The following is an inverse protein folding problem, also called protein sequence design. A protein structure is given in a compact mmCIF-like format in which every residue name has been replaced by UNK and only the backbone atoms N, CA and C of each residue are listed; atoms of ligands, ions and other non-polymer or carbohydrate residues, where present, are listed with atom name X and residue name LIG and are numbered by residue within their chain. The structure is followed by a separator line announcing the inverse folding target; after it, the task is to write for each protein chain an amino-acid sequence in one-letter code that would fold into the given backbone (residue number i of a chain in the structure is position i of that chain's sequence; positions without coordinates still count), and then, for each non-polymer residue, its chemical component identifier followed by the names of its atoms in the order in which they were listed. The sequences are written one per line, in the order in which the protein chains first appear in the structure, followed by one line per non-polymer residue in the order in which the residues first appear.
data_IF_204149908143
#
_entry.id   IF_204149908143
#
_cell.length_a   1.000
_cell.length_b   1.000
_cell.length_c   1.000
_cell.angle_alpha   90.00
_cell.angle_beta   90.00
_cell.angle_gamma   90.00
#
_symmetry.space_group_name_H-M   'P 1'
#
loop_
_entity.id
_entity.type
_entity.pdbx_description
1 polymer ?
#
# COMPACT_ATOMS: atom_id res chain seq x y z
N UNK A 1 9.36 -2.68 21.85
CA UNK A 1 8.86 -2.10 20.20
C UNK A 1 7.51 -2.26 20.31
N UNK A 2 6.44 -0.81 20.19
CA UNK A 2 5.24 -1.17 20.30
C UNK A 2 4.81 -1.79 19.75
N UNK A 3 3.68 -2.87 20.43
CA UNK A 3 2.79 -3.74 19.55
C UNK A 3 1.74 -2.86 19.09
N UNK A 4 1.18 -1.94 18.22
CA UNK A 4 0.18 -1.81 17.71
C UNK A 4 -0.94 -2.07 17.81
N UNK A 5 -1.58 -2.57 19.37
CA UNK A 5 -2.70 -3.59 19.25
C UNK A 5 -3.79 -3.00 19.59
N UNK A 6 -3.71 -1.40 19.59
CA UNK A 6 -4.95 -0.28 19.31
C UNK A 6 -4.84 0.00 17.86
N UNK A 7 -5.72 -0.28 17.51
CA UNK A 7 -6.73 0.09 15.98
C UNK A 7 -6.39 2.20 16.20
N UNK A 8 -5.78 3.12 15.53
CA UNK A 8 -5.20 4.23 16.37
C UNK A 8 -7.14 4.79 16.29
N UNK A 9 -7.21 5.45 17.17
CA UNK A 9 -8.48 6.02 18.05
C UNK A 9 -8.78 7.15 16.90
N UNK A 10 -9.05 7.03 15.36
CA UNK A 10 -9.58 8.23 14.76
C UNK A 10 -11.08 8.59 14.82
N UNK A 11 -11.75 9.54 15.13
CA UNK A 11 -12.63 9.67 14.72
C UNK A 11 -13.11 10.36 13.78
N UNK A 12 -12.37 10.11 12.75
CA UNK A 12 -12.69 10.69 11.37
C UNK A 12 -13.84 9.88 10.49
N UNK A 13 -14.90 10.83 9.64
CA UNK A 13 -16.11 10.37 9.30
C UNK A 13 -15.99 9.15 8.31
N UNK A 14 -15.13 8.41 8.38
CA UNK A 14 -15.12 7.03 7.30
C UNK A 14 -14.44 6.06 8.69
N UNK A 15 -14.59 6.11 9.63
CA UNK A 15 -13.92 5.62 10.86
C UNK A 15 -14.49 3.82 11.23
N UNK A 16 -15.34 4.24 11.14
CA UNK A 16 -16.68 2.63 11.18
C UNK A 16 -16.17 1.66 9.90
N UNK A 17 -16.45 2.42 8.79
CA UNK A 17 -16.24 1.67 7.77
C UNK A 17 -15.07 0.83 7.45
N UNK A 18 -13.89 1.96 7.47
CA UNK A 18 -12.66 1.40 8.15
C UNK A 18 -12.22 0.30 8.60
N UNK A 19 -12.77 0.37 9.82
CA UNK A 19 -12.47 -1.17 10.83
C UNK A 19 -13.56 -1.64 10.67
N UNK A 20 -14.23 -1.96 10.29
CA UNK A 20 -15.69 -3.45 9.60
C UNK A 20 -14.81 -3.74 8.23
N UNK A 21 -13.82 -2.94 7.79
CA UNK A 21 -13.03 -3.78 6.30
C UNK A 21 -11.97 -4.17 6.95
N UNK A 22 -11.15 -3.70 7.41
CA UNK A 22 -10.00 -4.11 8.39
C UNK A 22 -10.35 -5.43 8.98
N UNK A 23 -11.32 -5.52 9.91
CA UNK A 23 -11.71 -6.76 10.74
C UNK A 23 -12.05 -7.58 9.76
N UNK A 24 -12.60 -7.40 8.67
CA UNK A 24 -13.15 -8.02 7.60
C UNK A 24 -11.98 -9.01 6.79
N UNK A 25 -11.42 -7.85 6.75
CA UNK A 25 -10.22 -8.64 5.70
C UNK A 25 -9.02 -9.02 6.50
N UNK A 26 -8.98 -9.06 7.96
CA UNK A 26 -7.99 -10.07 8.74
C UNK A 26 -8.93 -11.41 8.72
N UNK A 27 -10.43 -11.39 8.82
CA UNK A 27 -10.69 -12.75 8.64
C UNK A 27 -10.78 -13.67 7.46
N UNK A 28 -10.74 -12.81 6.58
CA UNK A 28 -10.76 -13.38 4.79
C UNK A 28 -9.22 -14.00 5.02
N UNK A 29 -8.16 -13.41 5.62
CA UNK A 29 -6.64 -13.74 5.37
C UNK A 29 -6.46 -14.87 6.42
N UNK A 30 -7.20 -15.19 7.09
CA UNK A 30 -7.03 -16.07 8.13
C UNK A 30 -6.09 -17.75 7.93
N UNK A 31 -6.72 -17.63 7.11
CA UNK A 31 -6.80 -19.15 6.37
C UNK A 31 -7.60 -19.18 4.86
N UNK A 32 -7.45 -20.62 4.69
CA UNK A 32 -7.92 -21.08 2.92
C UNK A 32 -10.06 -21.34 3.63
N UNK A 33 -10.14 -21.56 4.88
CA UNK A 33 -11.53 -22.29 5.09
C UNK A 33 -12.42 -21.24 4.39
N UNK A 34 -13.54 -22.13 3.57
CA UNK A 34 -14.67 -21.16 2.57
C UNK A 34 -13.94 -20.86 1.68
N UNK A 35 -12.27 -20.85 1.12
CA UNK A 35 -12.04 -20.54 -0.23
C UNK A 35 -11.61 -22.11 -1.28
N UNK A 36 -12.47 -22.35 -2.43
CA UNK A 36 -11.88 -22.89 -3.12
C UNK A 36 -10.57 -22.26 -4.42
N UNK A 37 -9.66 -23.26 -4.26
CA UNK A 37 -8.36 -23.18 -5.19
C UNK A 37 -8.96 -23.16 -7.00
N UNK A 38 -8.71 -22.43 -7.85
CA UNK A 38 -9.02 -21.94 -9.06
C UNK A 38 -7.90 -22.47 -10.02
N UNK A 39 -6.96 -21.71 -9.66
CA UNK A 39 -5.46 -21.88 -10.87
C UNK A 39 -4.07 -21.17 -10.07
N UNK A 40 -3.41 -21.88 -10.43
CA UNK A 40 -2.02 -21.13 -10.10
C UNK A 40 -1.01 -20.85 -11.42
N UNK A 41 -1.05 -19.84 -11.36
CA UNK A 41 -0.32 -18.69 -12.41
C UNK A 41 0.32 -17.59 -12.10
N UNK A 42 1.39 -17.49 -12.74
CA UNK A 42 2.85 -16.59 -12.17
C UNK A 42 3.45 -17.06 -10.88
N UNK A 43 3.45 -17.98 -10.17
CA UNK A 43 3.62 -18.66 -8.78
C UNK A 43 2.66 -17.63 -8.11
N UNK A 44 0.89 -17.41 -8.32
CA UNK A 44 -0.01 -16.84 -7.77
C UNK A 44 -0.63 -18.34 -7.63
N UNK A 45 -1.22 -18.64 -6.02
CA UNK A 45 -2.21 -19.46 -6.21
C UNK A 45 -3.39 -18.87 -5.62
N UNK A 46 -4.65 -18.76 -7.12
CA UNK A 46 -5.58 -18.21 -6.85
C UNK A 46 -6.48 -18.62 -6.60
N UNK A 47 -7.73 -18.32 -5.58
CA UNK A 47 -8.97 -18.69 -4.90
C UNK A 47 -10.09 -17.82 -5.48
N UNK A 48 -11.20 -18.49 -4.79
CA UNK A 48 -12.44 -17.73 -4.90
C UNK A 48 -13.29 -18.18 -4.03
N UNK A 49 -14.40 -17.34 -3.40
CA UNK A 49 -15.55 -17.92 -2.94
C UNK A 49 -16.53 -18.34 -3.11
N UNK A 50 -17.48 -19.51 -3.67
CA UNK A 50 -18.38 -20.35 -4.36
C UNK A 50 -19.82 -19.12 -4.16
N UNK A 51 -19.79 -19.09 -3.08
CA UNK A 51 -21.24 -18.56 -2.51
C UNK A 51 -21.61 -16.76 -2.72
N UNK A 52 -20.54 -16.49 -3.13
CA UNK A 52 -20.60 -14.74 -3.27
C UNK A 52 -21.22 -14.47 -4.63
N UNK A 53 -22.44 -13.22 -4.07
CA UNK A 53 -23.12 -13.03 -5.19
C UNK A 53 -22.20 -12.38 -6.40
N UNK A 54 -21.29 -11.19 -5.85
CA UNK A 54 -20.42 -10.81 -6.57
C UNK A 54 -18.66 -11.22 -6.15
N UNK A 55 -18.35 -11.84 -6.98
CA UNK A 55 -16.84 -12.54 -6.80
C UNK A 55 -15.97 -12.01 -6.06
N UNK A 56 -16.06 -12.84 -4.98
CA UNK A 56 -14.62 -12.66 -4.02
C UNK A 56 -13.83 -13.64 -4.04
N UNK A 57 -12.12 -12.70 -4.43
CA UNK A 57 -11.06 -13.25 -4.84
C UNK A 57 -9.81 -13.37 -4.08
N UNK A 58 -8.78 -14.49 -4.20
CA UNK A 58 -7.94 -13.89 -3.33
C UNK A 58 -6.92 -14.63 -4.43
N UNK A 59 -5.62 -13.85 -3.72
CA UNK A 59 -4.34 -14.70 -4.47
C UNK A 59 -3.02 -14.54 -3.33
N UNK A 60 -2.48 -15.67 -3.71
CA UNK A 60 -1.42 -15.86 -2.75
C UNK A 60 -0.44 -16.31 -3.47
N UNK A 61 0.91 -15.60 -3.09
CA UNK A 61 2.36 -15.54 -3.29
C UNK A 61 3.25 -15.68 -2.16
N UNK A 62 4.73 -15.53 -2.52
CA UNK A 62 6.03 -15.76 -1.48
C UNK A 62 7.06 -14.77 -1.85
N UNK A 63 7.70 -14.15 -1.63
CA UNK A 63 9.18 -13.43 -1.99
C UNK A 63 9.80 -13.89 -0.82
N UNK A 64 10.38 -15.14 -0.93
CA UNK A 64 11.50 -16.04 -0.38
C UNK A 64 12.46 -15.54 0.04
N UNK A 65 13.21 -15.53 0.77
CA UNK A 65 14.44 -14.80 0.92
C UNK A 65 15.55 -15.30 0.24
N UNK A 66 16.04 -15.68 -0.92
CA UNK A 66 16.88 -15.73 -1.97
C UNK A 66 16.42 -14.77 -3.03
N UNK A 67 15.44 -13.97 -3.30
CA UNK A 67 14.60 -13.67 -4.01
C UNK A 67 14.55 -11.85 -3.19
N UNK A 68 14.44 -12.05 -2.33
CA UNK A 68 14.24 -10.81 -1.38
C UNK A 68 15.45 -9.66 -0.95
N UNK A 69 14.88 -8.66 -1.50
CA UNK A 69 16.19 -7.29 -1.56
C UNK A 69 16.46 -7.51 0.09
N UNK A 70 17.55 -6.98 0.47
CA UNK A 70 18.50 -7.09 1.98
C UNK A 70 17.41 -5.96 3.06
N UNK A 71 17.26 -6.50 3.89
CA UNK A 71 16.32 -5.38 4.64
C UNK A 71 14.64 -5.49 4.59
N UNK A 72 14.20 -6.30 3.93
CA UNK A 72 13.01 -5.60 2.77
C UNK A 72 11.68 -6.48 4.06
N UNK A 73 10.94 -5.45 4.56
CA UNK A 73 9.56 -5.81 5.49
C UNK A 73 8.73 -5.68 4.99
N UNK A 74 7.75 -6.65 6.03
CA UNK A 74 6.35 -6.77 5.29
C UNK A 74 5.56 -4.85 4.48
N UNK A 75 6.36 -4.01 5.98
CA UNK A 75 5.90 -2.28 5.96
C UNK A 75 6.52 -1.90 4.33
N UNK A 76 7.63 -2.49 3.61
CA UNK A 76 8.77 -2.30 2.96
C UNK A 76 7.30 -2.72 1.32
N UNK A 77 6.97 -4.19 1.90
CA UNK A 77 6.55 -4.55 0.60
C UNK A 77 4.67 -4.24 0.50
N UNK A 78 4.45 -3.58 1.43
CA UNK A 78 2.87 -3.21 1.47
C UNK A 78 2.86 -1.62 1.29
N UNK A 79 4.29 -0.80 0.90
CA UNK A 79 4.25 0.67 0.92
C UNK A 79 4.60 0.22 -0.87
N UNK A 80 5.52 -0.53 -1.34
CA UNK A 80 5.19 -0.83 -2.90
C UNK A 80 3.74 -1.47 -3.15
N UNK A 81 2.89 -1.96 -2.04
CA UNK A 81 2.05 -2.32 -3.09
C UNK A 81 1.07 -1.34 -2.98
N UNK A 82 0.98 -0.03 -2.20
CA UNK A 82 0.04 0.79 -1.81
C UNK A 82 0.40 2.18 -2.60
N UNK A 83 1.54 2.53 -2.55
CA UNK A 83 1.95 3.88 -3.21
C UNK A 83 1.74 3.85 -4.82
N UNK A 84 1.15 5.05 -4.90
CA UNK A 84 0.79 5.35 -6.51
C UNK A 84 2.06 4.98 -7.45
N UNK A 85 3.06 5.84 -6.79
CA UNK A 85 4.20 5.88 -7.94
C UNK A 85 4.88 4.26 -7.94
N UNK A 86 4.79 3.60 -7.04
CA UNK A 86 5.00 1.89 -7.62
C UNK A 86 4.09 1.53 -8.58
N UNK A 87 2.73 1.72 -7.91
CA UNK A 87 1.53 1.21 -8.87
C UNK A 87 1.17 1.36 -9.98
N UNK A 88 2.13 2.68 -10.42
CA UNK A 88 2.29 2.86 -11.75
C UNK A 88 3.01 1.60 -12.67
N UNK A 89 3.81 1.24 -12.35
CA UNK A 89 4.50 0.22 -12.85
C UNK A 89 4.48 -0.95 -12.88
N UNK A 90 3.46 -1.09 -11.58
CA UNK A 90 3.35 -2.82 -11.52
C UNK A 90 2.07 -3.51 -11.93
N UNK A 91 1.37 -1.80 -11.64
CA UNK A 91 -0.91 -2.53 -12.35
C UNK A 91 -0.35 -1.85 -13.64
N UNK A 92 -0.71 -2.44 -14.30
CA UNK A 92 -0.86 -2.22 -16.28
C UNK A 92 -2.31 -1.19 -16.08
N UNK A 93 -3.18 -1.68 -15.21
CA UNK A 93 -4.81 -0.97 -14.98
C UNK A 93 -4.61 0.28 -14.27
N UNK A 94 -3.62 0.53 -13.46
CA UNK A 94 -3.39 1.95 -13.02
C UNK A 94 -3.76 3.03 -14.13
N UNK A 95 -3.93 4.39 -13.47
CA UNK A 95 -4.05 5.32 -14.25
C UNK A 95 -3.55 6.33 -13.74
N UNK A 96 -4.51 6.74 -12.33
CA UNK A 96 -4.21 8.03 -11.43
C UNK A 96 -4.55 7.59 -10.25
N UNK A 97 -4.26 8.45 -9.56
CA UNK A 97 -4.99 8.46 -7.42
C UNK A 97 -4.19 9.65 -7.25
N UNK A 98 -4.67 9.84 -6.07
CA UNK A 98 -5.37 11.31 -5.20
C UNK A 98 -5.24 10.63 -4.26
N UNK A 99 -4.35 11.06 -2.78
CA UNK A 99 -4.81 11.35 -1.52
C UNK A 99 -5.70 12.69 -1.25
N UNK A 100 -6.57 12.42 -1.00
CA UNK A 100 -7.46 13.52 -0.57
C UNK A 100 -7.38 14.15 0.71
N UNK A 101 -7.06 13.04 1.80
CA UNK A 101 -6.89 13.59 3.16
C UNK A 101 -6.06 12.77 3.83
N UNK A 102 -5.44 13.19 4.83
CA UNK A 102 -4.89 11.90 5.53
C UNK A 102 -4.98 12.14 7.22
N UNK A 103 -5.49 10.57 7.53
CA UNK A 103 -6.35 10.98 8.63
C UNK A 103 -5.14 10.80 9.91
N UNK A 104 -3.94 9.58 9.29
CA UNK A 104 -3.01 9.50 9.89
C UNK A 104 -1.93 8.78 9.18
N UNK A 105 -0.84 8.60 10.00
CA UNK A 105 0.18 8.13 8.23
C UNK A 105 -0.36 6.58 7.88
N UNK A 106 -1.32 5.97 8.39
CA UNK A 106 -1.89 4.59 7.53
C UNK A 106 -2.93 4.78 7.59
N UNK A 107 -3.65 5.88 7.58
CA UNK A 107 -5.30 6.01 7.43
C UNK A 107 -5.63 7.38 6.52
N UNK A 108 -6.44 7.63 5.01
CA UNK A 108 -6.72 8.16 4.24
C UNK A 108 -8.00 7.86 3.36
N UNK A 109 -8.30 9.47 3.26
CA UNK A 109 -9.22 9.12 1.57
C UNK A 109 -8.49 9.27 0.68
N UNK A 110 -8.70 8.69 -0.25
CA UNK A 110 -8.52 8.53 -1.63
C UNK A 110 -9.57 8.30 -2.51
N UNK A 111 -8.64 9.01 -3.76
CA UNK A 111 -9.70 8.49 -5.02
C UNK A 111 -9.01 8.07 -6.10
N UNK A 112 -9.05 7.06 -6.84
CA UNK A 112 -8.37 5.88 -7.88
C UNK A 112 -9.20 6.10 -8.73
N UNK A 113 -8.60 6.25 -10.20
CA UNK A 113 -8.84 5.55 -11.58
C UNK A 113 -8.18 4.71 -12.46
N UNK A 114 -8.73 3.43 -13.03
CA UNK A 114 -8.21 2.65 -13.47
C UNK A 114 -8.72 2.94 -15.08
N UNK A 115 -7.82 2.43 -15.78
CA UNK A 115 -8.08 2.27 -17.17
C UNK A 115 -8.87 0.95 -17.58
N UNK A 116 -9.73 0.86 -18.45
CA UNK A 116 -10.32 -0.20 -18.70
C UNK A 116 -9.98 -0.66 -20.27
N UNK A 117 -10.39 -2.03 -20.44
CA UNK A 117 -10.01 -2.44 -22.08
C UNK A 117 -11.24 -1.91 -22.70
N UNK A 118 -11.38 -1.63 -23.97
CA UNK A 118 -12.27 -1.43 -25.07
C UNK A 118 -13.97 -2.32 -25.20
N UNK A 119 -14.73 -2.46 -25.37
CA UNK A 119 -15.71 -1.00 -24.97
C UNK A 119 -15.94 -0.21 -23.55
N UNK A 120 -15.32 -1.36 -22.82
CA UNK A 120 -15.38 -0.90 -21.33
C UNK A 120 -15.18 0.41 -20.72
N UNK A 121 -15.69 1.18 -20.08
CA UNK A 121 -15.62 2.67 -19.94
C UNK A 121 -14.42 2.33 -18.56
N UNK A 122 -13.32 3.44 -18.66
CA UNK A 122 -12.69 3.74 -17.10
C UNK A 122 -13.49 3.35 -16.03
N UNK A 123 -13.10 3.08 -14.87
CA UNK A 123 -13.45 2.81 -13.18
C UNK A 123 -12.71 3.38 -12.58
N UNK A 124 -13.36 4.78 -11.70
CA UNK A 124 -13.35 5.23 -10.66
C UNK A 124 -13.51 4.76 -9.50
N UNK A 125 -13.01 5.08 -8.33
CA UNK A 125 -13.14 4.68 -7.09
C UNK A 125 -12.88 6.14 -6.10
N UNK A 126 -14.08 6.25 -5.08
CA UNK A 126 -13.80 7.04 -4.48
C UNK A 126 -13.82 6.23 -2.67
N UNK A 127 -12.98 5.91 -1.99
CA UNK A 127 -12.70 5.07 -0.84
C UNK A 127 -11.69 5.65 0.49
N UNK A 128 -11.65 5.05 1.48
CA UNK A 128 -10.86 4.79 2.65
C UNK A 128 -10.11 3.49 2.72
N UNK A 129 -8.83 4.14 3.10
CA UNK A 129 -7.92 3.26 3.38
C UNK A 129 -7.09 2.57 4.68
N UNK A 130 -6.65 2.14 5.63
CA UNK A 130 -5.94 1.72 6.47
C UNK A 130 -5.01 0.64 6.57
N UNK A 131 -3.60 1.10 7.14
CA UNK A 131 -2.41 -0.35 7.76
C UNK A 131 -2.46 -0.40 9.06
N UNK A 132 -2.82 -1.44 9.47
CA UNK A 132 -2.88 -2.05 10.52
C UNK A 132 -1.14 -2.33 10.99
N UNK A 133 -0.13 -1.77 11.46
CA UNK A 133 1.44 -2.43 11.21
C UNK A 133 1.93 -2.88 12.68
N UNK A 134 2.20 -4.46 12.32
CA UNK A 134 2.39 -5.37 13.42
C UNK A 134 4.20 -5.20 13.00
N UNK A 135 4.72 -6.03 13.75
CA UNK A 135 6.48 -6.05 13.92
C UNK A 135 6.26 -7.05 12.65
N UNK A 136 5.50 -8.29 12.71
CA UNK A 136 5.87 -9.43 11.37
C UNK A 136 4.89 -9.47 10.52
N UNK A 137 3.55 -8.37 10.76
CA UNK A 137 2.46 -8.58 10.07
C UNK A 137 1.69 -7.07 9.58
N UNK A 138 1.91 -7.04 8.06
CA UNK A 138 1.02 -5.22 8.08
C UNK A 138 -0.34 -5.65 7.08
N UNK A 139 -1.58 -5.52 7.71
CA UNK A 139 -2.87 -5.12 6.62
C UNK A 139 -2.89 -4.22 6.37
N UNK A 140 -3.30 -3.99 5.07
CA UNK A 140 -3.28 -2.62 4.18
C UNK A 140 -5.36 -2.80 3.80
N UNK A 141 -6.11 -1.82 4.19
CA UNK A 141 -7.43 -2.72 3.82
C UNK A 141 -7.77 -1.36 3.42
N UNK A 142 -8.66 -1.51 2.21
CA UNK A 142 -9.29 -0.41 1.50
C UNK A 142 -10.76 -1.13 1.16
N UNK A 143 -11.38 0.26 0.98
CA UNK A 143 -13.15 0.09 0.85
C UNK A 143 -13.07 1.64 0.07
N UNK A 144 -14.59 1.27 -0.22
CA UNK A 144 -15.44 2.31 -1.11
C UNK A 144 -16.39 3.22 0.03
N UNK A 145 -16.17 4.62 0.17
CA UNK A 145 -17.07 5.43 0.80
C UNK A 145 -17.52 6.05 -0.16
N UNK A 146 -18.72 6.63 0.98
CA UNK A 146 -19.73 8.01 -0.16
C UNK A 146 -19.19 9.31 0.63
N UNK A 147 -18.29 10.20 0.11
CA UNK A 147 -17.93 11.19 0.49
C UNK A 147 -18.17 12.53 -0.42
N UNK A 148 -18.95 13.40 -0.14
CA UNK A 148 -18.91 14.65 -0.96
C UNK A 148 -18.06 15.19 -1.79
N UNK A 149 -16.45 15.64 -0.79
CA UNK A 149 -16.04 15.97 -1.56
C UNK A 149 -15.29 15.41 -3.22
N UNK A 150 -15.63 14.03 -3.45
CA UNK A 150 -15.58 12.99 -4.21
C UNK A 150 -16.33 13.06 -5.40
N UNK A 151 -16.57 14.12 -6.47
CA UNK A 151 -17.43 13.81 -7.27
C UNK A 151 -17.55 12.72 -8.21
N UNK A 152 -18.48 12.24 -8.91
CA UNK A 152 -18.31 11.75 -10.08
C UNK A 152 -17.25 12.09 -11.03
N UNK A 153 -16.75 10.81 -11.80
CA UNK A 153 -15.38 11.32 -12.71
C UNK A 153 -15.88 11.34 -14.00
N UNK A 154 -15.95 12.40 -14.95
CA UNK A 154 -16.50 12.45 -16.26
C UNK A 154 -15.46 11.50 -17.02
N UNK A 155 -16.07 10.78 -17.68
CA UNK A 155 -15.71 9.61 -18.35
C UNK A 155 -15.45 8.49 -18.28
N UNK A 156 -15.27 8.27 -16.60
CA UNK A 156 -15.29 7.03 -15.52
C UNK A 156 -16.97 6.52 -15.50
N UNK A 157 -17.24 5.41 -15.13
CA UNK A 157 -17.99 4.67 -14.30
C UNK A 157 -17.52 4.62 -12.61
N UNK A 158 -18.39 4.67 -11.71
CA UNK A 158 -18.30 4.56 -10.17
C UNK A 158 -18.18 3.45 -9.47
N UNK A 159 -17.47 2.83 -9.79
CA UNK A 159 -17.00 0.87 -9.08
C UNK A 159 -17.21 1.53 -7.43
N UNK A 160 -17.81 -0.10 -7.01
CA UNK A 160 -17.18 0.05 -5.49
C UNK A 160 -16.47 -0.94 -5.20
N UNK A 161 -15.52 -0.88 -4.20
CA UNK A 161 -14.90 -1.85 -3.58
C UNK A 161 -15.38 -2.38 -2.23
N UNK A 162 -16.12 -3.39 -2.58
CA UNK A 162 -16.52 -4.05 -0.92
C UNK A 162 -15.43 -4.90 -0.28
N UNK A 163 -14.53 -5.19 -0.33
CA UNK A 163 -12.89 -5.13 0.60
C UNK A 163 -11.93 -4.61 -0.82
N UNK A 164 -10.64 -4.27 -0.73
CA UNK A 164 -9.52 -4.30 -1.74
C UNK A 164 -8.64 -4.35 -0.32
N UNK A 165 -7.93 -5.51 -0.19
CA UNK A 165 -7.08 -5.45 0.85
C UNK A 165 -5.37 -6.66 0.63
N UNK A 166 -4.38 -5.83 1.20
CA UNK A 166 -3.00 -7.15 1.58
C UNK A 166 -2.44 -7.26 2.88
N UNK A 167 -2.50 -8.21 3.49
CA UNK A 167 -1.71 -9.18 4.22
C UNK A 167 -0.13 -9.12 3.51
N UNK A 168 0.51 -8.83 4.35
CA UNK A 168 2.05 -8.83 4.24
C UNK A 168 2.66 -9.43 5.43
N UNK A 169 3.16 -10.55 5.72
CA UNK A 169 3.70 -11.29 6.34
C UNK A 169 5.18 -12.23 6.51
N UNK A 170 5.77 -11.84 7.35
CA UNK A 170 6.90 -12.54 7.91
C UNK A 170 6.35 -13.90 8.02
N UNK A 171 7.65 -15.48 7.15
CA UNK A 171 7.13 -16.44 6.90
C UNK A 171 7.75 -16.49 8.00
N UNK A 172 7.67 -18.02 8.89
CA UNK A 172 8.33 -18.29 9.71
C UNK A 172 10.12 -18.74 9.20
N UNK A 173 10.74 -18.58 10.11
CA UNK A 173 11.94 -18.77 10.41
C UNK A 173 12.67 -18.02 9.28
N UNK A 174 12.13 -16.43 9.01
CA UNK A 174 13.16 -16.16 8.25
C UNK A 174 12.93 -16.16 6.58
N UNK A 175 12.12 -17.12 6.07
CA UNK A 175 11.92 -17.60 4.90
C UNK A 175 12.03 -16.10 3.68
N UNK A 176 11.41 -15.73 4.19
CA UNK A 176 10.86 -14.29 3.22
C UNK A 176 9.17 -13.83 4.11
N UNK A 177 8.77 -12.84 3.04
CA UNK A 177 7.46 -12.58 3.10
C UNK A 177 6.19 -13.32 2.47
N UNK A 178 5.46 -13.59 2.61
CA UNK A 178 3.92 -14.26 2.24
C UNK A 178 3.26 -13.03 1.64
N UNK A 179 2.81 -12.59 0.74
CA UNK A 179 1.79 -11.61 -0.05
C UNK A 179 0.53 -12.37 -0.36
N UNK A 180 -0.65 -12.13 0.63
CA UNK A 180 -1.84 -12.33 0.34
C UNK A 180 -2.65 -11.42 -0.20
N UNK A 181 -3.54 -10.99 -1.34
CA UNK A 181 -4.26 -9.70 -2.00
C UNK A 181 -5.81 -10.70 -1.95
N UNK A 182 -6.80 -9.83 -1.32
CA UNK A 182 -8.23 -10.32 -1.41
C UNK A 182 -8.65 -8.82 -2.16
N UNK A 183 -9.73 -9.29 -2.80
CA UNK A 183 -10.64 -8.37 -3.14
C UNK A 183 -11.94 -8.51 -3.81
N UNK A 184 -13.46 -8.13 -3.24
CA UNK A 184 -14.58 -7.89 -3.85
C UNK A 184 -14.66 -6.63 -4.27
N UNK A 185 -14.77 -6.62 -5.75
CA UNK A 185 -15.34 -5.58 -6.21
C UNK A 185 -16.82 -5.27 -7.14
N UNK A 186 -17.73 -4.65 -6.85
CA UNK A 186 -18.91 -4.19 -8.07
C UNK A 186 -18.23 -3.08 -8.88
N UNK A 187 -17.70 -3.53 -10.46
CA UNK A 187 -17.39 -2.55 -11.38
C UNK A 187 -18.48 -1.44 -11.88
N UNK A 188 -20.01 -2.31 -11.49
CA UNK A 188 -20.90 -1.44 -11.73
C UNK A 188 -20.99 -1.06 -13.68
N UNK A 189 -22.48 0.05 -14.15
CA UNK A 189 -22.53 -0.71 -15.44
C UNK A 189 -22.53 -1.53 -16.14
N UNK A 190 -22.83 -1.74 -17.01
CA UNK A 190 -22.89 -2.76 -17.96
C UNK A 190 -21.69 -3.46 -18.56
N UNK A 191 -21.36 -4.40 -18.38
CA UNK A 191 -19.84 -5.56 -18.90
C UNK A 191 -20.75 -7.23 -19.08
N UNK A 192 -20.59 -7.54 -19.96
CA UNK A 192 -20.83 -8.68 -20.15
C UNK A 192 -20.16 -9.89 -19.38
N UNK A 193 -21.26 -10.51 -18.82
CA UNK A 193 -21.29 -11.43 -17.43
C UNK A 193 -19.46 -12.40 -17.77
N UNK A 194 -19.42 -12.93 -19.12
CA UNK A 194 -18.47 -14.01 -19.03
C UNK A 194 -17.14 -13.44 -18.80
N UNK A 195 -16.97 -12.02 -19.75
CA UNK A 195 -16.02 -10.88 -19.27
C UNK A 195 -15.74 -10.36 -18.60
N UNK A 196 -16.47 -10.06 -17.57
CA UNK A 196 -16.79 -9.67 -16.18
C UNK A 196 -15.94 -10.70 -15.13
N UNK A 197 -16.35 -11.75 -15.18
CA UNK A 197 -16.10 -13.15 -14.12
C UNK A 197 -14.65 -13.14 -14.66
N UNK A 198 -14.22 -13.19 -15.64
CA UNK A 198 -12.74 -13.50 -16.39
C UNK A 198 -11.64 -12.26 -15.80
N UNK A 199 -12.35 -10.74 -15.66
CA UNK A 199 -11.60 -10.12 -15.57
C UNK A 199 -11.41 -9.70 -13.82
N UNK A 200 -12.63 -10.64 -12.85
CA UNK A 200 -12.39 -10.50 -11.51
C UNK A 200 -11.81 -11.27 -11.18
N UNK A 201 -11.78 -12.51 -11.89
CA UNK A 201 -10.73 -13.99 -11.53
C UNK A 201 -9.14 -13.78 -11.31
N UNK A 202 -8.81 -12.51 -12.45
CA UNK A 202 -7.32 -12.33 -12.61
C UNK A 202 -6.64 -10.98 -11.85
N UNK A 203 -7.59 -10.85 -10.97
CA UNK A 203 -7.73 -8.92 -9.91
C UNK A 203 -6.56 -9.57 -8.89
N UNK A 204 -6.57 -11.08 -8.14
CA UNK A 204 -5.66 -11.28 -7.39
C UNK A 204 -4.01 -11.71 -7.64
N UNK A 205 -4.07 -11.86 -9.03
CA UNK A 205 -2.67 -11.61 -9.40
C UNK A 205 -1.74 -10.29 -9.73
N UNK A 206 -2.30 -9.33 -8.85
CA UNK A 206 -1.81 -8.28 -8.34
C UNK A 206 -0.59 -8.65 -7.27
N UNK A 207 -0.76 -9.55 -6.60
CA UNK A 207 0.51 -9.84 -5.63
C UNK A 207 1.59 -10.68 -6.27
N UNK A 208 1.43 -11.11 -7.80
CA UNK A 208 3.12 -11.62 -8.11
C UNK A 208 3.41 -10.56 -8.51
N UNK A 209 2.48 -9.36 -9.71
CA UNK A 209 3.50 -8.30 -10.00
C UNK A 209 3.83 -7.24 -8.56
N UNK A 210 3.69 -7.34 -7.58
CA UNK A 210 4.28 -6.87 -6.32
C UNK A 210 5.48 -7.76 -6.17
N UNK A 211 5.49 -8.77 -6.04
CA UNK A 211 6.06 -9.57 -5.49
C UNK A 211 7.55 -9.41 -6.71
N UNK A 212 7.09 -9.38 -7.73
CA UNK A 212 8.15 -8.89 -9.38
C UNK A 212 8.67 -7.68 -9.33
N UNK A 213 8.43 -6.78 -8.89
CA UNK A 213 8.75 -5.47 -8.75
C UNK A 213 9.50 -5.12 -7.64
N UNK A 214 9.04 -5.88 -6.35
CA UNK A 214 10.09 -5.77 -4.87
C UNK A 214 11.31 -6.88 -6.07
N UNK A 215 11.30 -7.79 -6.46
CA UNK A 215 13.01 -9.00 -6.65
C UNK A 215 13.69 -7.94 -7.76
N UNK A 216 12.63 -7.18 -8.59
CA UNK A 216 13.41 -6.32 -10.10
C UNK A 216 14.08 -5.08 -9.35
N UNK A 217 13.67 -4.29 -8.51
CA UNK A 217 13.78 -3.27 -8.29
C UNK A 217 13.98 -2.57 -6.67
N UNK A 218 14.13 -3.62 -5.99
CA UNK A 218 13.82 -3.33 -4.30
C UNK A 218 12.45 -2.87 -4.14
N UNK A 219 12.45 -2.19 -2.91
CA UNK A 219 11.49 -1.55 -2.14
C UNK A 219 11.83 -0.11 -2.09
N UNK A 220 10.79 0.51 -2.07
CA UNK A 220 11.02 2.20 -1.89
C UNK A 220 11.05 2.76 -0.74
N UNK A 221 11.94 4.13 -0.42
CA UNK A 221 11.80 4.99 0.57
C UNK A 221 10.54 4.77 1.80
N UNK A 222 10.97 3.67 2.79
CA UNK A 222 9.80 3.31 3.67
C UNK A 222 10.29 3.90 4.96
N UNK A 223 9.19 4.92 4.96
CA UNK A 223 9.25 6.18 6.66
C UNK A 223 8.41 5.43 7.58
N UNK A 224 9.08 5.77 8.72
CA UNK A 224 8.58 5.12 10.11
C UNK A 224 9.51 6.16 10.85
N UNK A 225 7.76 6.91 12.22
CA UNK A 225 8.32 7.42 12.62
C UNK A 225 8.34 6.68 14.01
N UNK A 226 9.35 7.03 15.03
CA UNK A 226 10.01 6.03 15.84
C UNK A 226 10.26 6.57 17.32
N UNK A 227 9.81 7.74 17.04
CA UNK A 227 9.30 8.63 18.38
C UNK A 227 7.82 9.80 18.12
N UNK A 228 6.94 9.92 19.54
CA UNK A 228 6.05 10.72 19.28
C UNK A 228 5.43 10.79 17.97
N UNK A 229 4.71 9.43 17.23
CA UNK A 229 3.99 9.74 16.69
C UNK A 229 2.60 10.55 16.16
N UNK A 230 2.00 10.62 17.63
CA UNK A 230 1.14 11.58 17.75
C UNK A 230 1.22 13.01 17.88
N UNK A 231 2.61 13.79 17.55
CA UNK A 231 2.78 14.88 17.04
C UNK A 231 2.86 15.36 15.15
N UNK A 232 2.96 13.89 14.89
CA UNK A 232 3.16 13.99 13.89
C UNK A 232 1.72 13.72 12.73
N UNK A 233 1.89 15.11 11.95
CA UNK A 233 0.51 15.53 11.35
C UNK A 233 1.27 14.76 9.39
N UNK A 234 0.58 13.83 8.69
CA UNK A 234 1.17 13.45 7.67
C UNK A 234 0.52 14.35 6.58
N UNK A 235 1.23 14.91 5.70
CA UNK A 235 0.68 16.06 4.34
C UNK A 235 0.50 15.78 3.13
N UNK A 236 2.06 14.62 2.75
CA UNK A 236 1.96 14.02 1.77
C UNK A 236 2.88 12.89 1.71
N UNK A 237 2.59 11.84 0.66
CA UNK A 237 3.62 10.86 0.54
C UNK A 237 3.65 10.50 -1.24
N UNK A 238 5.28 10.94 -2.01
CA UNK A 238 4.60 10.31 -3.55
C UNK A 238 6.22 9.83 -3.84
N UNK A 239 6.18 9.24 -5.04
CA UNK A 239 7.27 8.35 -5.25
C UNK A 239 7.12 8.78 -6.96
N UNK A 240 8.29 8.80 -7.72
CA UNK A 240 8.60 8.75 -8.75
C UNK A 240 9.51 7.66 -9.43
N UNK A 241 9.32 6.66 -9.80
CA UNK A 241 9.83 5.64 -10.29
C UNK A 241 10.92 5.84 -10.94
N UNK A 242 10.80 6.63 -12.16
CA UNK A 242 11.52 6.29 -13.60
C UNK A 242 13.22 7.00 -12.69
N UNK A 243 12.49 9.01 -12.15
CA UNK A 243 13.35 9.86 -11.71
C UNK A 243 13.89 9.26 -10.08
N UNK A 244 13.50 7.65 -9.52
CA UNK A 244 14.07 7.20 -8.17
C UNK A 244 13.73 8.57 -7.38
N UNK A 245 13.04 9.32 -7.29
CA UNK A 245 12.53 10.42 -6.46
C UNK A 245 11.50 10.06 -5.86
N UNK A 246 11.89 10.47 -4.32
CA UNK A 246 10.83 10.31 -3.22
C UNK A 246 10.67 11.58 -2.51
N UNK A 247 9.24 11.91 -2.40
CA UNK A 247 9.27 12.97 -1.44
C UNK A 247 8.29 13.07 -0.34
N UNK A 248 8.20 13.21 1.06
CA UNK A 248 7.86 13.31 1.94
C UNK A 248 7.58 14.35 2.75
N UNK A 249 6.52 14.60 2.96
CA UNK A 249 5.98 16.21 3.92
C UNK A 249 5.11 15.59 4.88
N UNK A 250 5.69 16.34 6.17
CA UNK A 250 4.89 16.13 7.34
C UNK A 250 4.78 17.67 8.00
N UNK A 251 3.98 17.43 8.84
CA UNK A 251 4.12 18.71 10.10
C UNK A 251 4.42 18.30 11.49
N UNK A 252 5.10 18.78 12.34
CA UNK A 252 5.37 18.05 13.57
C UNK A 252 4.92 19.52 14.61
N UNK A 253 3.56 18.93 15.47
CA UNK A 253 3.54 19.94 16.84
C UNK A 253 5.24 19.89 17.57
N UNK A 254 5.66 20.18 17.76
CA UNK A 254 6.69 20.45 19.11
C UNK A 254 8.24 20.38 18.44
N UNK A 255 8.76 19.63 19.01
CA UNK A 255 10.65 19.39 18.46
C UNK A 255 11.04 17.70 19.04
N UNK A 256 9.94 16.97 19.16
CA UNK A 256 10.24 15.52 19.96
C UNK A 256 10.17 14.61 18.84
N UNK A 257 9.79 14.62 17.96
CA UNK A 257 9.65 13.67 16.45
C UNK A 257 10.11 13.24 16.09
N UNK A 258 10.57 12.22 15.32
CA UNK A 258 11.74 11.46 15.15
C UNK A 258 11.31 10.24 13.89
N UNK A 259 12.35 10.73 12.82
CA UNK A 259 11.94 9.56 11.77
C UNK A 259 12.68 8.71 11.47
N UNK A 260 12.64 7.47 10.29
CA UNK A 260 13.56 7.19 9.71
C UNK A 260 13.16 6.30 8.77
N UNK A 261 14.23 6.83 7.51
CA UNK A 261 13.08 6.25 6.33
C UNK A 261 14.57 5.45 5.60
N UNK A 262 14.67 4.30 5.09
CA UNK A 262 15.08 3.31 4.90
C UNK A 262 15.14 2.97 3.38
N UNK A 263 16.03 3.29 2.66
CA UNK A 263 16.39 3.13 1.47
C UNK A 263 17.04 1.83 0.25
N UNK A 264 16.16 1.16 0.09
CA UNK A 264 16.81 0.16 -0.75
C UNK A 264 18.03 0.14 -1.79
N UNK A 265 19.27 -0.41 -1.41
CA UNK A 265 20.60 -0.53 -2.71
C UNK A 265 19.87 -1.07 -3.38
N UNK A 266 19.61 -2.01 -3.60
CA UNK A 266 18.64 -2.31 -5.30
C UNK A 266 17.92 -0.96 -5.74
N UNK A 267 17.19 -0.53 -5.19
CA UNK A 267 16.15 0.97 -5.96
C UNK A 267 17.72 2.13 -5.78
N UNK A 268 18.24 1.84 -5.15
CA UNK A 268 19.52 3.19 -4.59
C UNK A 268 20.84 2.44 -4.95
N UNK A 269 21.53 1.70 -6.32
CA UNK A 269 22.96 0.99 -5.28
C UNK A 269 24.01 1.87 -5.66
N UNK A 270 23.91 3.08 -6.25
CA UNK A 270 25.07 4.32 -6.25
C UNK A 270 24.85 5.16 -5.30
N UNK A 271 24.08 4.74 -4.18
CA UNK A 271 23.20 5.99 -3.45
C UNK A 271 22.67 6.64 -3.13
N UNK A 272 22.05 7.38 -2.36
CA UNK A 272 20.98 8.55 -2.09
C UNK A 272 21.68 10.26 -2.25
N UNK A 273 20.63 10.92 -2.74
CA UNK A 273 20.84 12.27 -2.32
C UNK A 273 19.81 12.59 -1.46
N UNK A 274 19.89 13.56 -0.50
CA UNK A 274 18.86 14.13 0.38
C UNK A 274 18.60 15.49 0.21
N UNK A 275 17.61 16.34 0.20
CA UNK A 275 17.31 17.12 0.32
C UNK A 275 16.44 17.69 1.80
N UNK A 276 16.21 18.76 2.18
CA UNK A 276 15.01 18.71 3.58
C UNK A 276 15.03 20.40 3.26
N UNK A 277 13.63 20.36 3.31
CA UNK A 277 12.98 21.72 3.30
C UNK A 277 12.38 21.90 4.76
N UNK A 278 12.57 22.88 5.39
CA UNK A 278 12.20 23.13 6.54
C UNK A 278 13.30 22.68 7.92
N UNK A 279 12.83 22.48 9.21
CA UNK A 279 13.47 23.04 10.35
C UNK A 279 13.87 21.10 10.77
N UNK A 280 14.97 20.09 10.62
CA UNK A 280 14.85 19.42 11.36
C UNK A 280 16.58 19.21 11.45
N UNK A 281 17.45 18.80 11.95
CA UNK A 281 18.57 17.81 12.27
C UNK A 281 18.40 16.18 11.18
N UNK A 282 19.64 16.29 10.54
CA UNK A 282 19.37 15.11 9.26
C UNK A 282 20.90 14.33 9.79
N UNK A 283 20.64 13.33 9.67
CA UNK A 283 21.74 11.82 9.69
C UNK A 283 21.49 10.68 8.47
N UNK A 284 22.39 10.92 7.79
CA UNK A 284 22.58 9.89 7.15
C UNK A 284 23.60 8.60 7.64
N UNK A 285 23.50 7.34 7.25
CA UNK A 285 24.09 5.85 8.07
C UNK A 285 23.59 5.07 6.68
N UNK A 286 24.08 3.95 7.15
CA UNK A 286 24.12 2.85 6.15
C UNK A 286 23.68 1.31 7.20
N UNK A 287 22.17 0.70 7.26
CA UNK A 287 21.99 -0.24 7.81
C UNK A 287 23.02 -1.73 7.98
N UNK A 288 22.38 -2.43 8.70
CA UNK A 288 23.40 -3.62 8.62
C UNK A 288 22.97 -4.38 7.44
N UNK A 289 22.02 -4.43 6.71
CA UNK A 289 22.08 -4.62 5.24
C UNK A 289 22.61 -3.79 3.78
N UNK A 290 22.87 -2.83 4.48
CA UNK A 290 23.60 -2.29 3.41
C UNK A 290 22.77 -1.15 2.25
N UNK A 291 21.59 -0.99 3.24
CA UNK A 291 20.68 0.21 2.85
C UNK A 291 20.96 1.68 3.16
N UNK A 292 20.66 2.74 2.68
CA UNK A 292 20.56 4.15 3.28
C UNK A 292 19.68 3.96 3.95
N UNK A 293 20.20 5.08 4.84
CA UNK A 293 18.94 5.27 6.28
C UNK A 293 19.00 6.55 6.54
N UNK A 294 18.19 7.23 6.29
CA UNK A 294 18.32 9.02 6.94
C UNK A 294 17.09 8.91 8.16
N UNK A 295 17.80 9.65 9.22
CA UNK A 295 17.22 9.92 10.27
C UNK A 295 17.18 10.81 10.05
N UNK A 296 15.57 11.59 10.82
CA UNK A 296 15.34 13.25 11.12
C UNK A 296 15.00 13.09 12.68
N UNK A 297 15.55 14.17 12.91
CA UNK A 297 15.50 14.39 14.74
C UNK A 297 15.19 15.67 15.02
N UNK A 298 14.52 16.32 15.87
CA UNK A 298 14.61 17.57 16.27
C UNK A 298 13.70 18.77 15.33
N UNK A 299 12.74 17.91 14.56
CA UNK A 299 11.57 18.27 13.61
C UNK A 299 10.89 19.04 14.27
N UNK A 300 10.59 20.21 13.65
CA UNK A 300 9.62 21.97 13.86
C UNK A 300 9.07 21.86 12.78
N UNK A 301 7.80 22.18 12.77
CA UNK A 301 6.83 22.79 11.78
C UNK A 301 6.84 21.53 10.67
N UNK A 302 6.89 22.26 9.58
CA UNK A 302 6.57 21.99 7.68
C UNK A 302 7.82 21.76 7.44
N UNK A 303 7.53 20.17 7.07
CA UNK A 303 8.85 19.87 6.40
C UNK A 303 8.54 19.12 5.56
N UNK A 304 9.54 19.15 4.26
CA UNK A 304 9.52 18.46 2.74
C UNK A 304 10.95 17.62 2.97
N UNK A 305 10.62 16.46 3.04
CA UNK A 305 12.34 15.25 2.58
C UNK A 305 12.01 15.20 1.31
N UNK A 306 13.10 15.32 0.64
CA UNK A 306 13.17 14.34 -1.01
C UNK A 306 14.60 13.76 -1.09
N UNK A 307 14.10 12.47 -1.36
CA UNK A 307 15.31 11.64 -1.25
C UNK A 307 15.58 11.31 -3.10
N UNK A 308 16.22 11.64 -3.59
CA UNK A 308 17.18 11.21 -5.42
C UNK A 308 17.95 10.09 -5.28
N UNK A 309 18.37 9.77 -6.48
CA UNK A 309 19.39 8.79 -6.58
C UNK A 309 20.69 9.57 -7.05
N UNK A 310 21.59 9.39 -6.38
CA UNK A 310 23.21 10.06 -6.68
C UNK A 310 23.64 9.96 -8.09
#
# INVERSE_FOLDING_TARGET
MLSVTEIIPSDNIHAEETRANLKRLKELTKGLEGWEETDDQSGVKLYHQPDASIPLVRGDTLLLTKDLPPGCTPLAVATVATLPGCRRIWDEKFDESKVLEYYSRYESLFWVKLKAPWPISPRDFAGTSIRDVGENTVYCSMVSVKDETIPDTSGAVRGQLLVSGWKLSQLAGEEGIGITYVNQVDLAGYIPGAFLKKLLLQIPLCAGKVRDYIMTHGFVPTTTVIQNDRLVEFKGEEFHHEEKKYTLQMSVQGTDASTHTVCSQRMYPDGIQVELKGEAEITQSVDTHGNALVHLSHIKGLIQLCITKK
#
